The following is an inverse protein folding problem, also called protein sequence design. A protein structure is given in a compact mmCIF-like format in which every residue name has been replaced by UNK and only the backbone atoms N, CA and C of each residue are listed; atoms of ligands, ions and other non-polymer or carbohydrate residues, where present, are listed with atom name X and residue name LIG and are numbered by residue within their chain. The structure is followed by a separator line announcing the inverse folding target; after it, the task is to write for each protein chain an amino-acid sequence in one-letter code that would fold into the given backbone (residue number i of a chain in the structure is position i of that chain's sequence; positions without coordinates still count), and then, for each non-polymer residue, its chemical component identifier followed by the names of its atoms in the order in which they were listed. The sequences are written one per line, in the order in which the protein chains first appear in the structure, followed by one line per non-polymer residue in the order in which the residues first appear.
data_IF_175222014942
#
_entry.id   IF_175222014942
#
_cell.length_a   1.000
_cell.length_b   1.000
_cell.length_c   1.000
_cell.angle_alpha   90.00
_cell.angle_beta   90.00
_cell.angle_gamma   90.00
#
_symmetry.space_group_name_H-M   'P 1'
#
loop_
_entity.id
_entity.type
_entity.pdbx_description
1 polymer ?
#
# COMPACT_ATOMS: atom_id res chain seq x y z
N UNK A 1 -15.69 73.03 32.80
CA UNK A 1 -16.59 72.12 32.19
C UNK A 1 -16.16 71.33 30.27
N UNK A 2 -14.87 71.52 30.22
CA UNK A 2 -14.10 70.88 29.16
C UNK A 2 -13.10 70.10 28.85
N UNK A 3 -13.29 69.28 30.08
CA UNK A 3 -11.63 68.14 30.24
C UNK A 3 -12.15 67.06 30.54
N UNK A 4 -13.46 66.20 30.00
CA UNK A 4 -14.26 65.01 30.42
C UNK A 4 -15.07 64.36 29.09
N UNK A 5 -14.11 65.30 27.86
CA UNK A 5 -15.27 64.81 26.39
C UNK A 5 -14.18 64.12 25.57
N UNK A 6 -12.70 64.60 25.62
CA UNK A 6 -11.78 63.80 24.55
C UNK A 6 -11.34 62.68 25.00
N UNK A 7 -11.53 61.97 26.03
CA UNK A 7 -11.41 60.92 26.36
C UNK A 7 -12.29 59.09 25.92
N UNK A 8 -13.34 59.71 25.35
CA UNK A 8 -13.94 58.73 24.86
C UNK A 8 -14.02 57.97 23.21
N UNK A 9 -13.70 58.62 22.69
CA UNK A 9 -13.63 59.08 20.92
C UNK A 9 -12.39 58.38 20.90
N UNK A 10 -11.00 58.22 21.57
CA UNK A 10 -10.26 57.53 21.07
C UNK A 10 -9.80 56.19 21.54
N UNK A 11 -10.91 55.76 22.38
CA UNK A 11 -10.70 54.70 23.53
C UNK A 11 -11.84 53.52 22.30
N UNK A 12 -12.31 54.39 21.53
CA UNK A 12 -13.35 53.33 20.64
C UNK A 12 -12.69 52.98 18.79
N UNK A 13 -11.31 53.58 18.75
CA UNK A 13 -10.66 53.19 17.72
C UNK A 13 -9.36 52.49 17.60
N UNK A 14 -9.25 52.11 18.74
CA UNK A 14 -8.32 51.07 19.59
C UNK A 14 -8.84 49.98 19.66
N UNK A 15 -10.00 49.33 19.83
CA UNK A 15 -10.34 47.53 19.69
C UNK A 15 -10.85 47.12 18.69
N UNK A 16 -10.73 47.50 17.44
CA UNK A 16 -10.95 46.78 16.73
C UNK A 16 -9.99 46.36 15.45
N UNK A 17 -8.82 45.92 16.27
CA UNK A 17 -7.64 44.80 15.77
C UNK A 17 -7.45 43.89 16.74
N UNK A 18 -8.59 42.97 16.48
CA UNK A 18 -8.68 41.62 17.24
C UNK A 18 -7.73 40.65 15.97
N UNK A 19 -6.22 40.42 15.75
CA UNK A 19 -5.97 39.17 15.11
C UNK A 19 -6.76 38.19 15.46
N UNK A 20 -7.49 38.37 13.81
CA UNK A 20 -8.06 37.04 13.32
C UNK A 20 -6.53 35.83 13.31
N UNK A 21 -7.10 34.52 13.83
CA UNK A 21 -6.32 33.71 13.85
C UNK A 21 -6.36 33.39 12.37
N UNK A 22 -5.05 33.52 11.74
CA UNK A 22 -5.41 33.13 10.42
C UNK A 22 -4.87 31.89 10.79
N UNK A 23 -5.57 31.21 10.07
CA UNK A 23 -5.03 29.06 10.14
C UNK A 23 -4.03 29.26 9.38
N UNK A 24 -3.05 29.20 10.05
CA UNK A 24 -1.59 28.15 9.82
C UNK A 24 -1.54 27.30 8.74
N UNK A 25 -2.57 27.17 7.90
CA UNK A 25 -3.24 25.95 6.84
C UNK A 25 -0.91 25.62 6.20
N UNK A 26 -0.67 24.96 6.73
CA UNK A 26 0.81 24.09 6.11
C UNK A 26 1.15 24.57 4.75
N UNK A 27 1.65 25.62 4.19
CA UNK A 27 2.25 25.84 3.09
C UNK A 27 3.40 25.00 2.58
N UNK A 28 3.33 24.30 1.71
CA UNK A 28 4.65 23.80 1.49
C UNK A 28 5.95 24.75 1.47
N UNK A 29 6.75 24.25 2.11
CA UNK A 29 8.22 24.76 2.34
C UNK A 29 8.97 24.65 0.99
N UNK A 30 9.27 25.74 0.03
CA UNK A 30 10.57 25.55 -0.71
C UNK A 30 11.81 25.61 -0.39
N UNK A 31 13.03 24.71 -0.14
CA UNK A 31 14.17 24.81 0.19
C UNK A 31 15.20 24.54 -1.14
N UNK A 32 16.69 24.81 -0.76
CA UNK A 32 17.32 25.15 -1.65
C UNK A 32 18.54 24.21 -0.86
N UNK A 33 19.48 23.37 -1.60
CA UNK A 33 20.54 22.86 -1.47
C UNK A 33 21.74 22.44 -2.39
N UNK A 34 22.72 22.39 -1.90
CA UNK A 34 23.86 22.59 -2.89
C UNK A 34 25.08 21.40 -1.97
N UNK A 35 25.20 20.48 -3.37
CA UNK A 35 26.43 19.50 -3.03
C UNK A 35 27.27 20.31 -4.06
N UNK A 36 28.62 19.91 -3.78
CA UNK A 36 30.23 19.75 -4.37
C UNK A 36 30.63 18.66 -4.15
N UNK A 37 31.48 17.94 -5.27
CA UNK A 37 32.31 16.65 -5.20
C UNK A 37 33.43 17.27 -6.18
N UNK A 38 34.86 16.79 -6.05
CA UNK A 38 36.27 17.42 -6.37
C UNK A 38 36.03 15.19 -7.40
N UNK A 39 35.97 15.57 -8.31
CA UNK A 39 37.02 14.39 -9.16
C UNK A 39 37.95 13.66 -8.58
N UNK A 40 38.77 12.70 -8.07
CA UNK A 40 39.55 12.08 -8.44
C UNK A 40 40.06 11.48 -9.88
N UNK A 41 41.51 11.30 -9.25
CA UNK A 41 41.97 10.50 -10.73
C UNK A 41 41.59 8.91 -11.28
N UNK A 42 40.73 8.43 -10.52
CA UNK A 42 39.83 7.32 -10.85
C UNK A 42 38.58 7.76 -11.19
N UNK A 43 38.15 8.35 -11.07
CA UNK A 43 36.46 8.98 -11.04
C UNK A 43 35.82 8.96 -12.16
N UNK A 44 34.72 8.66 -12.45
CA UNK A 44 34.38 8.95 -13.99
C UNK A 44 33.28 10.30 -13.78
N UNK A 45 32.92 11.12 -14.87
CA UNK A 45 31.92 12.39 -14.45
C UNK A 45 30.93 12.22 -13.68
N UNK A 46 30.42 10.74 -14.19
CA UNK A 46 28.94 9.86 -13.55
C UNK A 46 29.23 9.87 -12.19
N UNK A 47 30.31 9.23 -11.81
CA UNK A 47 30.02 9.54 -10.41
C UNK A 47 30.54 10.10 -9.42
N UNK A 48 31.15 11.26 -9.81
CA UNK A 48 31.51 12.58 -9.68
C UNK A 48 30.00 13.53 -9.39
N UNK A 49 29.58 13.26 -10.52
CA UNK A 49 28.07 14.14 -10.66
C UNK A 49 27.21 13.52 -9.24
N UNK A 50 27.28 11.83 -9.11
CA UNK A 50 25.88 11.02 -8.42
C UNK A 50 26.54 11.73 -6.84
N UNK A 51 27.96 11.81 -6.90
CA UNK A 51 28.19 12.29 -5.33
C UNK A 51 28.27 13.45 -4.76
N UNK A 52 28.64 14.54 -5.52
CA UNK A 52 27.87 15.48 -5.62
C UNK A 52 26.59 15.90 -5.28
N UNK A 53 25.79 14.94 -5.92
CA UNK A 53 24.04 14.88 -5.76
C UNK A 53 24.16 14.33 -4.53
N UNK A 54 24.81 13.37 -3.92
CA UNK A 54 23.80 12.66 -2.88
C UNK A 54 24.58 13.50 -1.23
N UNK A 55 25.54 14.57 -1.73
CA UNK A 55 25.91 15.61 -0.92
C UNK A 55 24.81 16.23 -0.73
N UNK A 56 24.16 16.96 -1.77
CA UNK A 56 23.18 17.86 -2.20
C UNK A 56 21.63 17.79 -1.52
N UNK A 57 21.85 16.35 -1.75
CA UNK A 57 20.19 15.71 -1.38
C UNK A 57 20.64 15.73 0.39
N UNK A 58 21.60 15.64 0.86
CA UNK A 58 22.08 15.18 2.93
C UNK A 58 21.73 16.20 2.96
N UNK A 59 22.57 17.90 2.20
CA UNK A 59 21.96 18.66 3.04
C UNK A 59 20.53 19.52 2.90
N UNK A 60 19.69 19.14 2.18
CA UNK A 60 18.27 18.91 2.06
C UNK A 60 17.62 17.94 2.95
N UNK A 61 18.05 16.82 3.13
CA UNK A 61 17.33 16.31 4.74
C UNK A 61 17.60 16.86 5.43
N UNK A 62 18.39 17.76 6.16
CA UNK A 62 18.76 18.35 7.08
C UNK A 62 18.37 19.51 6.95
N UNK A 63 18.01 20.12 6.56
CA UNK A 63 17.12 21.63 5.98
C UNK A 63 15.80 20.64 6.74
N UNK A 64 15.05 19.40 6.27
CA UNK A 64 13.67 19.58 5.97
C UNK A 64 13.65 18.71 7.32
N UNK A 65 15.10 18.42 8.24
CA UNK A 65 15.04 17.74 9.65
C UNK A 65 13.98 18.75 10.79
N UNK A 66 15.24 20.00 10.36
CA UNK A 66 14.57 21.26 10.95
C UNK A 66 13.76 21.50 10.87
N UNK A 67 12.56 21.94 9.64
CA UNK A 67 11.71 21.89 9.74
C UNK A 67 10.71 21.42 10.08
N UNK A 68 10.82 19.85 10.09
CA UNK A 68 10.04 18.78 10.45
C UNK A 68 10.27 18.51 12.27
N UNK A 69 10.94 19.29 12.74
CA UNK A 69 11.12 19.31 14.34
C UNK A 69 10.56 20.59 14.63
N UNK A 70 10.58 21.83 14.07
CA UNK A 70 9.89 22.52 14.13
C UNK A 70 8.36 22.60 14.26
N UNK A 71 7.76 21.69 13.19
CA UNK A 71 6.72 21.45 12.83
C UNK A 71 6.32 20.50 14.11
N UNK A 72 6.78 19.56 14.44
CA UNK A 72 6.21 18.76 15.64
C UNK A 72 6.15 18.96 16.25
N UNK A 73 6.75 20.08 17.19
CA UNK A 73 7.11 21.02 18.10
C UNK A 73 5.79 21.49 18.54
N UNK A 74 4.97 22.14 17.20
CA UNK A 74 4.16 23.03 17.56
C UNK A 74 2.75 22.17 17.13
N UNK A 75 3.53 20.75 16.97
CA UNK A 75 2.01 20.11 16.96
C UNK A 75 1.78 19.00 18.63
N UNK A 76 2.62 19.68 19.21
CA UNK A 76 2.90 18.42 21.00
C UNK A 76 3.48 17.45 20.64
N UNK A 77 3.80 17.13 19.17
CA UNK A 77 4.54 15.63 19.37
C UNK A 77 6.41 15.90 19.61
N UNK A 78 6.43 14.72 20.21
CA UNK A 78 7.48 14.90 20.68
C UNK A 78 8.76 13.37 19.71
N UNK A 79 9.86 14.30 19.02
CA UNK A 79 10.39 13.05 17.91
C UNK A 79 11.78 12.90 18.66
N UNK A 80 12.40 11.99 18.05
CA UNK A 80 13.85 11.99 18.23
C UNK A 80 14.67 12.24 17.22
N UNK A 81 15.94 12.56 16.97
CA UNK A 81 16.68 12.91 15.56
C UNK A 81 16.38 12.05 15.08
N UNK A 82 16.19 10.54 14.89
CA UNK A 82 16.62 9.88 14.22
C UNK A 82 14.96 9.36 13.35
N UNK A 83 13.74 9.96 14.25
CA UNK A 83 12.10 10.23 13.84
C UNK A 83 12.34 10.82 12.89
N UNK A 84 13.04 12.20 13.37
CA UNK A 84 12.98 13.41 12.50
C UNK A 84 13.80 13.18 10.87
N UNK A 85 14.98 12.70 11.41
CA UNK A 85 16.04 11.73 9.54
C UNK A 85 15.13 11.70 8.63
N UNK A 86 14.21 10.31 9.16
CA UNK A 86 13.40 9.35 8.52
C UNK A 86 12.00 9.87 7.91
N UNK A 87 11.46 11.10 8.45
CA UNK A 87 10.31 11.80 8.34
C UNK A 87 10.76 12.57 7.15
N UNK A 88 11.76 13.46 7.52
CA UNK A 88 12.33 14.67 6.74
C UNK A 88 12.43 14.12 5.18
N UNK A 89 13.64 12.62 5.13
CA UNK A 89 13.51 11.79 4.10
C UNK A 89 12.41 11.92 3.61
N UNK A 90 11.08 11.63 3.94
CA UNK A 90 9.85 11.02 2.84
C UNK A 90 9.34 12.84 3.06
N UNK A 91 8.70 13.58 3.34
CA UNK A 91 8.19 14.50 3.12
C UNK A 91 9.22 15.63 2.22
N UNK A 92 10.30 15.02 1.58
CA UNK A 92 11.13 15.86 0.66
C UNK A 92 10.77 15.83 -0.77
N UNK A 93 10.87 16.55 -1.11
CA UNK A 93 10.33 16.05 -2.97
C UNK A 93 11.75 16.75 -3.76
N UNK A 94 11.88 16.39 -4.73
CA UNK A 94 13.08 17.36 -5.72
C UNK A 94 12.17 17.75 -6.46
N UNK A 95 12.41 19.22 -6.98
CA UNK A 95 11.51 19.84 -7.72
C UNK A 95 12.60 20.29 -8.89
N UNK A 96 13.58 20.85 -8.88
CA UNK A 96 14.57 20.77 -9.64
C UNK A 96 15.93 20.56 -9.28
N UNK A 97 16.75 20.34 -10.34
CA UNK A 97 18.28 19.85 -10.44
C UNK A 97 18.90 20.51 -11.10
N UNK A 98 19.85 21.15 -10.91
CA UNK A 98 20.75 21.64 -11.98
C UNK A 98 22.36 21.22 -11.58
N UNK A 99 22.98 20.66 -12.40
CA UNK A 99 24.11 20.44 -12.40
C UNK A 99 25.60 21.08 -13.00
N UNK A 100 25.82 21.45 -12.28
CA UNK A 100 27.38 22.33 -13.41
C UNK A 100 28.97 22.10 -12.79
N UNK A 101 29.71 21.43 -13.75
CA UNK A 101 30.46 20.66 -14.19
C UNK A 101 31.72 22.23 -13.91
N UNK A 102 32.94 22.45 -13.14
CA UNK A 102 33.84 23.45 -13.33
C UNK A 102 35.28 22.86 -12.77
N UNK A 103 36.20 23.27 -13.77
CA UNK A 103 37.68 23.02 -13.99
C UNK A 103 38.34 23.77 -13.20
N UNK A 104 38.87 23.48 -11.77
CA UNK A 104 39.33 24.39 -10.74
C UNK A 104 40.82 23.53 -10.66
N UNK A 105 41.97 24.43 -11.33
CA UNK A 105 43.36 24.15 -11.21
C UNK A 105 43.09 23.01 -12.49
N UNK A 106 44.13 21.65 -12.06
CA UNK A 106 43.60 20.60 -12.91
C UNK A 106 42.85 19.80 -12.09
N UNK A 107 41.73 19.64 -11.51
CA UNK A 107 40.44 19.19 -10.65
C UNK A 107 39.37 19.69 -10.96
N UNK A 108 38.31 18.50 -11.70
CA UNK A 108 36.59 18.66 -12.01
C UNK A 108 35.76 18.69 -10.85
N UNK A 109 35.68 19.75 -10.60
CA UNK A 109 34.42 20.32 -9.46
C UNK A 109 32.78 19.73 -9.95
N UNK A 110 32.37 19.36 -9.46
CA UNK A 110 30.25 19.35 -10.06
C UNK A 110 29.93 19.90 -8.57
N UNK A 111 29.25 20.59 -8.61
CA UNK A 111 28.20 21.74 -8.50
C UNK A 111 26.86 20.87 -8.35
N UNK A 112 26.37 20.38 -7.72
CA UNK A 112 24.89 20.14 -7.70
C UNK A 112 23.37 21.01 -7.00
N UNK A 113 23.27 22.06 -7.91
CA UNK A 113 22.34 22.45 -7.13
C UNK A 113 20.45 22.32 -6.67
N UNK A 114 19.66 21.63 -5.57
CA UNK A 114 18.52 21.18 -5.73
C UNK A 114 17.38 22.41 -4.98
N UNK A 115 16.70 22.44 -5.73
CA UNK A 115 15.68 22.69 -5.46
C UNK A 115 14.18 21.94 -4.59
N UNK A 116 13.91 21.91 -3.55
CA UNK A 116 13.02 20.85 -2.84
C UNK A 116 12.13 21.45 -2.51
N UNK A 117 10.75 21.38 -2.77
CA UNK A 117 10.01 21.05 -1.91
C UNK A 117 9.81 20.14 -0.24
N UNK A 118 9.24 20.77 0.72
CA UNK A 118 8.90 20.11 1.74
C UNK A 118 7.48 20.04 2.38
N UNK A 119 6.69 18.56 2.43
CA UNK A 119 5.59 18.94 2.38
C UNK A 119 4.99 17.89 3.78
N UNK A 120 4.58 18.07 4.55
CA UNK A 120 4.12 17.90 5.72
C UNK A 120 2.83 17.74 5.97
N UNK A 121 1.84 18.26 4.79
CA UNK A 121 0.95 17.66 4.93
C UNK A 121 0.35 16.22 4.30
N UNK A 122 1.41 15.76 3.30
CA UNK A 122 0.83 14.41 3.07
C UNK A 122 1.21 13.16 3.92
N UNK A 123 2.17 13.48 5.09
CA UNK A 123 2.47 12.80 5.87
C UNK A 123 1.66 12.19 6.59
N UNK A 124 1.10 11.36 7.55
CA UNK A 124 0.31 11.76 8.80
C UNK A 124 2.05 10.50 10.09
N UNK A 125 2.21 11.90 10.92
CA UNK A 125 2.98 11.67 10.99
C UNK A 125 2.64 10.68 13.10
N UNK A 126 0.96 10.69 13.00
CA UNK A 126 0.74 9.64 14.00
C UNK A 126 0.52 8.33 13.53
N UNK A 127 0.62 8.10 12.48
CA UNK A 127 0.78 6.80 11.82
C UNK A 127 1.93 6.34 12.31
N UNK A 128 3.05 6.78 12.01
CA UNK A 128 4.46 6.61 12.22
C UNK A 128 4.78 5.89 14.05
N UNK A 129 3.99 6.44 15.01
CA UNK A 129 4.23 6.45 15.94
C UNK A 129 3.47 4.98 16.91
N UNK A 130 2.56 4.90 16.01
CA UNK A 130 1.58 4.00 16.17
C UNK A 130 2.20 2.71 15.29
N UNK A 131 2.81 2.53 14.41
CA UNK A 131 3.74 1.41 13.79
C UNK A 131 4.83 1.25 15.08
N UNK A 132 5.39 2.03 15.56
CA UNK A 132 6.23 1.24 16.75
C UNK A 132 5.53 0.72 17.70
N UNK A 133 4.73 0.90 18.24
CA UNK A 133 3.79 0.60 19.58
C UNK A 133 3.38 -1.40 19.12
N UNK A 134 3.13 -1.39 17.46
CA UNK A 134 2.73 -2.27 16.91
C UNK A 134 3.98 -3.49 16.66
N UNK A 135 5.25 -2.60 16.27
CA UNK A 135 6.49 -3.40 15.91
C UNK A 135 6.90 -3.94 17.30
N UNK A 136 7.08 -2.59 18.49
CA UNK A 136 7.27 -3.55 19.50
C UNK A 136 6.45 -4.60 20.29
N UNK A 137 5.03 -4.87 20.06
CA UNK A 137 4.16 -5.82 20.74
C UNK A 137 4.26 -7.15 19.51
N UNK A 138 5.06 -6.85 18.03
CA UNK A 138 5.12 -8.32 17.48
C UNK A 138 6.55 -8.63 17.70
N UNK A 139 7.51 -7.80 18.31
CA UNK A 139 8.18 -8.33 18.68
C UNK A 139 8.64 -9.21 19.58
N UNK A 140 7.78 -8.72 21.16
CA UNK A 140 7.74 -9.12 22.58
C UNK A 140 6.91 -10.75 22.14
N UNK A 141 5.63 -10.44 21.18
CA UNK A 141 5.27 -11.65 20.75
C UNK A 141 6.19 -12.95 19.67
N UNK A 142 6.86 -12.77 19.13
CA UNK A 142 7.62 -13.44 18.90
C UNK A 142 8.97 -14.05 19.44
N UNK A 143 9.43 -13.00 20.70
CA UNK A 143 9.99 -13.24 21.74
C UNK A 143 9.56 -14.64 22.58
N UNK A 144 8.23 -14.20 22.99
CA UNK A 144 7.39 -15.38 23.66
C UNK A 144 7.37 -16.44 23.10
N UNK A 145 6.89 -16.27 21.77
CA UNK A 145 6.69 -17.51 20.97
C UNK A 145 8.19 -18.29 20.88
N UNK A 146 8.94 -17.68 20.70
CA UNK A 146 10.79 -18.26 20.62
C UNK A 146 10.92 -18.84 21.72
N UNK A 147 10.47 -18.51 23.09
CA UNK A 147 9.95 -18.80 24.15
C UNK A 147 9.35 -20.10 24.60
N UNK A 148 7.94 -20.08 23.73
CA UNK A 148 7.01 -21.22 23.69
C UNK A 148 7.70 -22.67 23.15
N UNK A 149 8.41 -21.91 22.02
CA UNK A 149 9.41 -23.47 20.97
C UNK A 149 10.45 -23.74 21.82
N UNK A 150 11.25 -22.90 22.62
CA UNK A 150 12.07 -23.32 23.59
C UNK A 150 11.82 -24.48 24.44
N UNK A 151 11.46 -24.14 25.32
CA UNK A 151 10.20 -24.57 26.20
C UNK A 151 9.67 -26.41 25.83
N UNK A 152 9.05 -26.30 24.67
CA UNK A 152 8.65 -27.21 23.62
C UNK A 152 9.78 -27.94 23.43
N UNK A 153 10.66 -27.28 23.26
CA UNK A 153 11.76 -28.18 23.11
C UNK A 153 12.47 -28.76 24.00
N UNK A 154 12.50 -28.30 24.94
CA UNK A 154 13.02 -29.02 26.30
C UNK A 154 11.75 -29.52 27.35
N UNK A 155 10.70 -29.75 26.67
CA UNK A 155 9.86 -30.58 27.11
C UNK A 155 9.77 -32.24 26.15
N UNK A 156 10.34 -31.97 25.13
CA UNK A 156 10.44 -33.14 24.23
C UNK A 156 12.05 -33.95 24.36
N UNK A 157 12.76 -33.31 24.62
CA UNK A 157 14.03 -33.69 25.57
C UNK A 157 13.86 -34.16 26.49
N UNK A 158 12.97 -33.79 27.82
CA UNK A 158 12.76 -34.74 29.00
C UNK A 158 11.44 -35.57 29.02
N UNK A 159 10.82 -35.73 27.79
CA UNK A 159 10.35 -36.67 27.72
C UNK A 159 10.25 -38.37 27.22
N UNK A 160 9.87 -39.45 27.62
CA UNK A 160 10.35 -40.58 27.74
C UNK A 160 9.26 -41.57 26.96
N UNK A 161 9.27 -42.54 25.97
CA UNK A 161 8.63 -43.61 25.75
C UNK A 161 7.32 -42.66 24.86
N UNK A 162 5.68 -43.23 25.14
CA UNK A 162 5.21 -43.36 24.42
C UNK A 162 4.84 -41.63 23.98
N UNK A 163 4.54 -40.84 25.05
CA UNK A 163 5.05 -39.12 24.89
C UNK A 163 5.91 -38.45 23.75
N UNK A 164 6.90 -39.12 23.78
CA UNK A 164 8.27 -38.37 22.98
C UNK A 164 7.81 -38.72 22.10
N UNK A 165 7.37 -39.80 21.65
CA UNK A 165 6.90 -40.57 20.33
C UNK A 165 5.51 -40.02 19.77
N UNK A 166 4.01 -39.48 20.64
CA UNK A 166 3.53 -39.17 20.10
C UNK A 166 3.78 -37.81 20.02
N UNK A 167 4.28 -36.98 20.95
CA UNK A 167 4.79 -35.18 20.57
C UNK A 167 5.84 -35.73 19.49
N UNK A 168 6.77 -36.14 19.46
CA UNK A 168 7.57 -36.40 18.20
C UNK A 168 7.58 -37.13 16.80
N UNK A 169 6.47 -37.53 16.87
CA UNK A 169 5.60 -37.83 15.51
C UNK A 169 5.06 -36.81 15.11
N UNK A 170 3.86 -36.00 15.69
CA UNK A 170 2.80 -34.99 15.83
C UNK A 170 3.93 -33.60 15.15
N UNK A 171 5.31 -33.37 16.01
CA UNK A 171 6.09 -32.08 15.38
C UNK A 171 7.01 -32.87 13.85
N UNK A 172 7.09 -33.65 13.91
CA UNK A 172 7.76 -34.38 12.94
C UNK A 172 7.09 -34.14 11.94
N UNK A 173 5.93 -34.88 11.32
CA UNK A 173 4.87 -34.55 10.86
C UNK A 173 5.04 -33.25 10.30
N UNK A 174 4.72 -32.32 10.69
CA UNK A 174 4.08 -30.46 11.12
C UNK A 174 5.75 -30.12 10.10
N UNK A 175 6.73 -30.73 10.50
CA UNK A 175 7.96 -30.05 10.06
C UNK A 175 8.36 -30.60 8.77
N UNK A 176 8.24 -32.05 8.42
CA UNK A 176 8.02 -32.83 7.21
C UNK A 176 7.06 -31.97 6.12
N UNK A 177 5.81 -31.52 6.56
CA UNK A 177 4.83 -31.05 5.33
C UNK A 177 4.99 -29.60 5.55
N UNK A 178 5.82 -29.11 6.37
CA UNK A 178 6.70 -27.49 6.42
C UNK A 178 7.32 -27.41 5.13
N UNK A 179 8.16 -28.62 5.18
CA UNK A 179 9.58 -28.42 4.25
C UNK A 179 8.76 -29.18 2.53
N UNK A 180 7.62 -29.59 2.59
CA UNK A 180 7.14 -30.34 1.19
C UNK A 180 6.55 -29.30 1.09
N UNK A 181 5.51 -28.26 1.68
CA UNK A 181 4.88 -27.09 1.34
C UNK A 181 6.25 -25.73 0.68
N UNK A 182 7.42 -25.54 1.75
CA UNK A 182 8.37 -24.65 1.30
C UNK A 182 8.90 -24.77 -0.24
N UNK A 183 9.20 -26.55 -0.23
CA UNK A 183 9.62 -27.10 -1.80
C UNK A 183 8.56 -27.12 -2.87
N UNK A 184 7.22 -26.87 -2.73
CA UNK A 184 6.02 -26.57 -3.52
C UNK A 184 6.31 -25.23 -3.90
N UNK A 185 6.09 -24.44 -3.14
CA UNK A 185 5.93 -23.37 -3.51
C UNK A 185 7.57 -22.24 -4.07
N UNK A 186 8.61 -22.85 -3.59
CA UNK A 186 9.79 -22.45 -4.49
C UNK A 186 10.09 -22.93 -5.94
N UNK A 187 9.38 -24.62 -6.36
CA UNK A 187 8.86 -25.17 -7.54
C UNK A 187 8.05 -23.96 -8.54
N UNK A 188 7.05 -23.59 -7.82
CA UNK A 188 6.34 -22.75 -8.38
C UNK A 188 6.75 -21.53 -8.80
N UNK A 189 7.47 -20.54 -7.90
CA UNK A 189 8.37 -19.70 -8.25
C UNK A 189 9.07 -19.57 -9.19
N UNK A 190 9.83 -21.31 -9.52
CA UNK A 190 10.80 -21.52 -10.31
C UNK A 190 10.04 -21.58 -12.17
N UNK A 191 8.94 -21.69 -12.18
CA UNK A 191 8.30 -22.07 -13.38
C UNK A 191 7.90 -23.73 -13.36
N UNK A 192 8.45 -24.38 -12.04
CA UNK A 192 8.11 -25.81 -12.26
C UNK A 192 6.58 -25.80 -11.86
N UNK A 193 5.64 -25.43 -11.97
CA UNK A 193 4.21 -25.63 -11.64
C UNK A 193 3.35 -27.49 -12.19
N UNK A 194 4.23 -27.59 -12.94
CA UNK A 194 3.37 -29.11 -13.11
C UNK A 194 4.32 -30.39 -11.99
N UNK A 195 5.48 -29.65 -11.89
CA UNK A 195 6.32 -30.74 -10.78
C UNK A 195 5.25 -30.42 -9.48
N UNK A 196 5.32 -29.15 -9.00
CA UNK A 196 4.67 -28.77 -7.87
C UNK A 196 3.11 -29.19 -7.45
N UNK A 197 2.35 -29.52 -8.76
CA UNK A 197 1.45 -29.95 -9.13
C UNK A 197 1.00 -31.59 -8.50
N UNK A 198 1.85 -32.64 -9.27
CA UNK A 198 1.90 -33.96 -8.90
C UNK A 198 2.64 -33.66 -7.50
N UNK A 199 3.56 -33.24 -6.64
CA UNK A 199 3.65 -33.66 -5.47
C UNK A 199 2.66 -32.94 -4.60
N UNK A 200 1.93 -31.93 -4.59
CA UNK A 200 0.62 -31.41 -3.85
C UNK A 200 -0.62 -32.39 -4.08
N UNK A 201 -0.70 -33.20 -5.45
CA UNK A 201 -1.57 -33.77 -5.57
C UNK A 201 -1.21 -35.58 -5.00
N UNK A 202 -0.37 -35.90 -4.43
CA UNK A 202 0.49 -37.05 -3.99
C UNK A 202 -0.09 -36.38 -2.59
N UNK A 203 0.13 -35.49 -2.18
CA UNK A 203 0.02 -35.38 -0.39
C UNK A 203 -1.37 -35.07 -0.27
N UNK A 204 -2.74 -34.67 -1.16
CA UNK A 204 -3.57 -33.82 -1.04
C UNK A 204 -4.62 -35.56 -1.21
N UNK A 205 -4.01 -36.88 -1.39
CA UNK A 205 -4.39 -38.04 -1.90
C UNK A 205 -4.36 -38.86 -0.54
N UNK A 206 -3.02 -38.71 0.41
CA UNK A 206 -3.10 -39.12 1.51
C UNK A 206 -3.76 -39.21 2.43
N UNK A 207 -4.15 -40.02 3.38
CA UNK A 207 -5.64 -39.57 4.11
C UNK A 207 -4.89 -39.10 5.26
N UNK A 208 -3.45 -39.25 5.79
CA UNK A 208 -3.24 -38.91 6.94
C UNK A 208 -3.10 -37.59 6.90
N UNK A 209 -3.29 -36.70 5.71
CA UNK A 209 -2.94 -35.00 5.57
C UNK A 209 -4.56 -34.72 5.78
N UNK A 210 -4.90 -34.28 6.69
CA UNK A 210 -6.11 -33.46 7.28
C UNK A 210 -5.76 -31.80 7.55
N UNK A 211 -6.81 -31.34 7.59
CA UNK A 211 -7.58 -30.07 7.75
C UNK A 211 -6.34 -28.90 7.41
N UNK A 212 -5.96 -28.13 8.33
CA UNK A 212 -5.02 -26.99 7.70
C UNK A 212 -4.25 -27.07 6.88
N UNK A 213 -3.79 -28.61 6.78
CA UNK A 213 -2.50 -28.94 5.68
C UNK A 213 -2.79 -29.42 4.44
N UNK A 214 -4.06 -29.81 5.07
CA UNK A 214 -4.69 -30.03 3.61
C UNK A 214 -5.50 -29.35 2.69
N UNK A 215 -6.07 -28.05 3.38
CA UNK A 215 -6.42 -27.09 2.69
C UNK A 215 -5.49 -26.12 2.67
N UNK A 216 -4.09 -25.81 2.57
CA UNK A 216 -3.09 -25.16 1.94
C UNK A 216 -2.38 -25.93 1.02
N UNK A 217 -2.40 -27.69 0.61
CA UNK A 217 -1.70 -27.89 -0.07
C UNK A 217 -2.90 -27.59 -1.47
N UNK A 218 -4.51 -27.91 -1.29
CA UNK A 218 -5.42 -26.91 -2.31
C UNK A 218 -5.02 -26.12 -2.51
N UNK A 219 -4.66 -24.53 -1.29
CA UNK A 219 -4.26 -23.61 -1.79
C UNK A 219 -2.96 -23.53 -3.16
N UNK A 220 -2.05 -23.94 -2.50
CA UNK A 220 -0.70 -24.32 -3.34
C UNK A 220 -0.72 -24.69 -4.42
N UNK A 221 -2.07 -25.87 -4.89
CA UNK A 221 -2.28 -26.08 -6.24
C UNK A 221 -2.73 -25.70 -6.78
N UNK A 222 -3.82 -25.17 -6.75
CA UNK A 222 -4.32 -23.71 -6.75
C UNK A 222 -3.84 -22.92 -7.59
N UNK A 223 -2.71 -22.38 -7.03
CA UNK A 223 -1.80 -21.21 -7.09
C UNK A 223 -0.81 -21.34 -8.28
N UNK A 224 -0.83 -23.07 -8.57
CA UNK A 224 0.12 -23.76 -9.41
C UNK A 224 -0.27 -23.92 -10.79
N UNK A 225 -1.83 -24.14 -10.68
CA UNK A 225 -2.75 -23.91 -11.98
C UNK A 225 -2.81 -22.68 -12.18
N UNK A 226 -3.41 -21.72 -11.02
CA UNK A 226 -3.22 -20.43 -11.60
C UNK A 226 -1.59 -19.56 -12.74
N UNK A 227 -0.43 -19.56 -11.86
CA UNK A 227 0.48 -19.28 -13.02
C UNK A 227 0.42 -20.05 -13.87
N UNK A 228 0.18 -21.50 -14.20
CA UNK A 228 -0.51 -22.13 -15.55
C UNK A 228 -1.78 -21.48 -16.26
N UNK A 229 -2.44 -20.36 -16.04
CA UNK A 229 -3.22 -19.67 -16.97
C UNK A 229 -4.28 -20.93 -16.95
N UNK A 230 -4.88 -21.95 -16.01
CA UNK A 230 -5.72 -23.22 -15.58
C UNK A 230 -6.56 -22.27 -14.79
N UNK A 231 -7.49 -21.27 -14.60
CA UNK A 231 -8.16 -20.49 -14.30
C UNK A 231 -9.40 -21.63 -13.25
N UNK A 232 -10.35 -22.02 -14.27
CA UNK A 232 -11.02 -23.08 -13.33
C UNK A 232 -10.79 -24.31 -12.60
N UNK A 233 -9.63 -24.73 -12.78
CA UNK A 233 -8.61 -25.80 -12.35
C UNK A 233 -8.24 -24.84 -10.83
N UNK A 234 -7.45 -23.64 -10.78
CA UNK A 234 -7.32 -22.84 -9.95
C UNK A 234 -8.62 -23.05 -8.96
N UNK A 235 -9.79 -22.25 -9.48
CA UNK A 235 -11.02 -21.66 -8.74
C UNK A 235 -11.16 -23.55 -8.30
N UNK A 236 -11.53 -24.04 -8.86
CA UNK A 236 -11.89 -26.04 -8.10
C UNK A 236 -10.90 -25.62 -6.53
N UNK A 237 -9.67 -25.60 -6.71
CA UNK A 237 -8.33 -26.23 -5.79
C UNK A 237 -8.94 -25.41 -4.83
N UNK A 238 -8.92 -23.67 -4.91
CA UNK A 238 -9.35 -22.83 -4.43
C UNK A 238 -10.59 -23.27 -3.53
N UNK A 239 -11.65 -23.35 -3.62
CA UNK A 239 -12.84 -23.77 -3.51
C UNK A 239 -12.75 -25.38 -2.56
N UNK A 240 -11.89 -26.45 -2.74
CA UNK A 240 -11.63 -27.38 -1.77
C UNK A 240 -11.05 -26.90 -0.66
N UNK A 241 -10.03 -25.96 -0.52
CA UNK A 241 -9.16 -25.34 0.09
C UNK A 241 -10.34 -24.94 1.40
N UNK A 242 -11.10 -23.54 0.63
CA UNK A 242 -11.98 -23.05 1.39
C UNK A 242 -13.36 -23.95 2.66
N UNK A 243 -13.31 -24.93 1.89
CA UNK A 243 -14.26 -26.17 1.88
C UNK A 243 -13.38 -27.12 3.16
N UNK A 244 -12.50 -27.06 2.89
CA UNK A 244 -11.61 -28.10 4.24
C UNK A 244 -11.74 -27.17 5.88
N UNK A 245 -12.20 -27.89 6.64
CA UNK A 245 -12.03 -27.51 7.83
C UNK A 245 -10.08 -27.01 8.24
N UNK A 246 -9.90 -25.77 8.43
CA UNK A 246 -8.72 -25.30 8.24
C UNK A 246 -8.46 -23.86 9.77
N UNK A 247 -7.77 -23.98 10.37
CA UNK A 247 -7.31 -22.71 10.95
C UNK A 247 -5.87 -21.82 10.23
N UNK A 248 -6.05 -20.32 10.30
CA UNK A 248 -4.90 -19.65 9.73
C UNK A 248 -3.66 -19.54 9.85
N UNK A 249 -3.27 -19.97 11.71
CA UNK A 249 -2.57 -19.54 12.46
C UNK A 249 -0.76 -20.34 11.49
N UNK A 250 -1.03 -21.79 11.40
CA UNK A 250 0.25 -21.97 10.67
C UNK A 250 0.11 -22.13 8.84
N UNK A 251 -0.85 -22.37 8.91
CA UNK A 251 -1.57 -22.62 7.22
C UNK A 251 -2.04 -21.92 6.71
N UNK A 252 -1.91 -20.49 6.66
CA UNK A 252 -2.83 -19.16 5.85
C UNK A 252 -3.16 -19.19 4.91
N UNK A 253 -4.49 -19.84 4.51
CA UNK A 253 -5.02 -19.69 3.03
C UNK A 253 -5.50 -18.34 2.08
N UNK A 254 -5.59 -17.47 3.24
CA UNK A 254 -6.51 -16.13 2.89
C UNK A 254 -6.00 -15.78 1.63
N UNK A 255 -4.92 -15.53 1.00
CA UNK A 255 -4.53 -14.83 -0.25
C UNK A 255 -5.33 -16.05 -1.37
N UNK A 256 -5.81 -17.31 -1.18
CA UNK A 256 -6.71 -17.66 -1.85
C UNK A 256 -7.70 -16.74 -2.85
N UNK A 257 -8.04 -16.09 -1.99
CA UNK A 257 -9.21 -14.76 -2.19
C UNK A 257 -8.08 -14.08 -3.16
N UNK A 258 -7.35 -13.35 -2.74
CA UNK A 258 -6.72 -12.84 -4.03
C UNK A 258 -6.63 -13.51 -5.00
N UNK A 259 -6.06 -15.18 -5.32
CA UNK A 259 -5.44 -15.56 -6.87
C UNK A 259 -7.19 -15.35 -7.56
N UNK A 260 -8.43 -15.82 -6.71
CA UNK A 260 -9.78 -15.77 -6.96
C UNK A 260 -9.95 -14.09 -7.53
N UNK A 261 -10.12 -13.56 -6.81
CA UNK A 261 -10.20 -12.02 -7.08
C UNK A 261 -9.97 -11.29 -8.35
N UNK A 262 -8.16 -11.85 -8.94
CA UNK A 262 -7.41 -11.58 -10.12
C UNK A 262 -8.16 -12.38 -11.17
N UNK A 263 -8.97 -13.72 -10.93
CA UNK A 263 -9.32 -14.48 -12.17
C UNK A 263 -10.34 -13.83 -12.27
N UNK A 264 -11.56 -13.49 -11.32
CA UNK A 264 -12.53 -12.80 -11.42
C UNK A 264 -12.75 -11.31 -12.70
N UNK A 265 -11.38 -10.72 -12.23
CA UNK A 265 -11.49 -9.92 -12.32
C UNK A 265 -10.81 -9.77 -14.44
N UNK A 266 -10.29 -10.75 -14.60
CA UNK A 266 -10.06 -10.99 -15.72
C UNK A 266 -11.29 -11.62 -16.69
N UNK A 267 -12.06 -12.29 -15.86
CA UNK A 267 -13.43 -13.00 -16.58
C UNK A 267 -14.76 -11.29 -16.65
N UNK A 268 -13.81 -10.52 -16.21
CA UNK A 268 -15.00 -9.25 -16.65
C UNK A 268 -16.10 -9.39 -15.18
N UNK A 269 -16.10 -9.80 -14.47
CA UNK A 269 -16.45 -10.47 -12.80
C UNK A 269 -16.44 -9.61 -11.98
N UNK A 270 -16.29 -8.10 -12.01
CA UNK A 270 -15.89 -6.98 -11.61
C UNK A 270 -16.13 -6.84 -9.89
N UNK A 271 -18.12 -7.16 -9.95
CA UNK A 271 -18.58 -7.15 -8.36
C UNK A 271 -17.83 -8.74 -7.33
N UNK A 272 -17.89 -10.04 -8.29
CA UNK A 272 -16.91 -10.89 -7.72
C UNK A 272 -15.54 -10.70 -7.35
N UNK A 273 -14.93 -10.21 -8.43
CA UNK A 273 -13.46 -9.37 -7.83
C UNK A 273 -12.94 -8.64 -6.76
N UNK A 274 -13.65 -7.59 -6.49
CA UNK A 274 -14.00 -6.93 -5.23
C UNK A 274 -14.07 -7.63 -3.96
N UNK A 275 -15.21 -8.31 -4.03
CA UNK A 275 -15.59 -9.41 -2.75
C UNK A 275 -14.46 -10.14 -2.57
N UNK A 276 -14.09 -10.70 -3.30
CA UNK A 276 -13.00 -11.44 -3.19
C UNK A 276 -11.90 -10.87 -2.82
N UNK A 277 -11.31 -10.23 -3.15
CA UNK A 277 -10.12 -9.01 -2.99
C UNK A 277 -10.31 -8.08 -1.64
N UNK A 278 -11.51 -7.88 -1.14
CA UNK A 278 -11.99 -7.12 -0.21
C UNK A 278 -11.56 -8.74 0.90
N UNK A 279 -12.03 -9.82 0.54
CA UNK A 279 -11.80 -10.95 2.15
C UNK A 279 -10.35 -10.86 1.78
N UNK A 280 -9.47 -10.83 1.11
CA UNK A 280 -8.05 -11.25 0.95
C UNK A 280 -7.67 -9.72 1.68
N UNK A 281 -7.96 -8.61 1.45
CA UNK A 281 -7.56 -7.72 2.46
C UNK A 281 -8.03 -7.77 4.06
N UNK A 282 -9.23 -7.79 4.30
CA UNK A 282 -9.60 -8.12 5.56
C UNK A 282 -8.63 -8.90 6.55
N UNK A 283 -8.94 -10.17 5.99
CA UNK A 283 -7.78 -11.42 6.59
C UNK A 283 -6.37 -10.85 6.56
N UNK A 284 -5.87 -9.83 5.47
CA UNK A 284 -4.31 -9.26 5.63
C UNK A 284 -4.08 -8.85 6.91
N UNK A 285 -2.85 -8.16 7.12
CA UNK A 285 -2.24 -7.48 7.62
C UNK A 285 -2.43 -6.09 7.49
N UNK A 286 -2.57 -6.01 6.00
CA UNK A 286 -3.00 -3.90 5.51
C UNK A 286 -1.96 -3.68 4.86
N UNK A 287 -0.66 -4.20 5.03
CA UNK A 287 0.32 -3.58 4.58
C UNK A 287 0.89 -3.92 2.55
N UNK A 288 -0.14 -4.59 2.17
CA UNK A 288 0.40 -5.12 1.05
C UNK A 288 -0.06 -4.07 -0.07
N UNK A 289 0.87 -3.13 -0.73
CA UNK A 289 -0.27 -2.30 -1.34
C UNK A 289 -0.55 -3.14 -2.59
N UNK A 290 0.05 -3.34 -3.08
CA UNK A 290 -0.46 -4.11 -4.67
C UNK A 290 -2.01 -5.03 -4.11
N UNK A 291 -2.31 -5.34 -3.31
CA UNK A 291 -3.52 -6.20 -3.15
C UNK A 291 -4.25 -4.94 -2.66
N UNK A 292 -4.03 -4.26 -2.50
CA UNK A 292 -5.22 -2.66 -1.90
C UNK A 292 -4.96 -1.83 -3.42
N UNK A 293 -4.44 -1.71 -3.82
CA UNK A 293 -4.56 -1.47 -5.61
C UNK A 293 -5.48 -2.27 -6.32
N UNK A 294 -5.53 -3.62 -6.40
CA UNK A 294 -6.32 -4.75 -7.54
C UNK A 294 -7.47 -4.45 -6.60
N UNK A 295 -7.65 -4.01 -4.99
CA UNK A 295 -8.80 -4.45 -4.62
C UNK A 295 -9.96 -2.69 -4.78
N UNK A 296 -9.44 -1.72 -4.77
CA UNK A 296 -9.26 -0.33 -5.24
C UNK A 296 -9.96 -0.54 -7.16
N UNK A 297 -9.01 -1.00 -7.62
CA UNK A 297 -9.38 -0.57 -9.01
C UNK A 297 -10.73 -1.62 -9.21
N UNK A 298 -10.78 -3.22 -9.00
CA UNK A 298 -11.88 -4.07 -8.70
C UNK A 298 -13.46 -3.29 -8.43
N UNK A 299 -13.36 -2.21 -7.36
CA UNK A 299 -14.10 -1.61 -6.39
C UNK A 299 -14.74 -0.16 -7.74
N UNK A 300 -13.92 0.14 -8.31
CA UNK A 300 -14.07 1.66 -8.92
C UNK A 300 -14.39 0.88 -10.71
N UNK A 301 -14.36 -0.39 -11.58
CA UNK A 301 -14.62 -0.83 -11.73
C UNK A 301 -16.27 -1.76 -11.85
N UNK A 302 -16.38 -1.62 -10.73
CA UNK A 302 -17.67 -2.67 -10.48
C UNK A 302 -19.13 -1.01 -9.91
N UNK A 303 -18.34 0.02 -9.82
CA UNK A 303 -19.36 1.34 -9.51
C UNK A 303 -19.38 1.92 -11.57
N UNK A 304 -18.30 1.26 -11.88
CA UNK A 304 -19.11 1.67 -13.27
C UNK A 304 -19.89 1.32 -14.04
N UNK A 305 -19.51 0.12 -14.21
CA UNK A 305 -20.29 -1.22 -14.74
C UNK A 305 -22.27 -0.75 -14.28
N UNK A 306 -22.17 -0.91 -12.41
CA UNK A 306 -23.10 -0.34 -11.91
C UNK A 306 -24.07 0.68 -12.33
N UNK A 307 -22.89 1.56 -12.50
CA UNK A 307 -23.80 3.11 -13.08
C UNK A 307 -24.13 3.28 -14.49
N UNK A 308 -23.73 2.38 -15.12
CA UNK A 308 -23.75 2.01 -16.57
C UNK A 308 -24.96 1.09 -16.71
N UNK A 309 -25.30 0.21 -16.22
CA UNK A 309 -26.62 -0.51 -15.91
C UNK A 309 -27.83 0.75 -15.52
N UNK A 310 -27.26 1.08 -14.31
CA UNK A 310 -28.74 1.89 -13.73
C UNK A 310 -29.13 3.31 -15.30
N UNK A 311 -28.02 3.59 -15.73
CA UNK A 311 -28.08 4.56 -17.07
C UNK A 311 -28.86 3.79 -18.61
N UNK A 312 -28.23 3.00 -18.82
CA UNK A 312 -28.76 2.10 -19.42
C UNK A 312 -30.43 1.82 -19.84
N UNK A 313 -31.10 1.84 -18.38
CA UNK A 313 -32.39 1.59 -17.98
C UNK A 313 -32.96 3.04 -17.95
N UNK A 314 -32.15 3.83 -17.86
CA UNK A 314 -32.92 6.02 -17.76
C UNK A 314 -32.99 5.81 -19.19
N UNK A 315 -32.20 5.28 -20.27
CA UNK A 315 -31.88 6.20 -21.46
C UNK A 315 -33.26 5.53 -22.47
N UNK A 316 -34.32 4.81 -21.79
CA UNK A 316 -35.39 4.32 -22.50
C UNK A 316 -36.80 5.37 -22.32
N UNK A 317 -36.80 5.97 -21.61
CA UNK A 317 -37.57 7.04 -21.09
C UNK A 317 -37.40 8.81 -21.38
N UNK A 318 -36.17 8.81 -21.79
CA UNK A 318 -35.98 10.57 -22.22
C UNK A 318 -34.79 10.39 -23.76
N UNK A 319 -35.73 10.01 -24.16
CA UNK A 319 -35.35 9.86 -25.34
C UNK A 319 -36.51 11.12 -26.03
N UNK A 320 -35.40 12.19 -27.09
CA UNK A 320 -36.18 13.40 -27.38
C UNK A 320 -37.46 12.63 -28.51
N UNK A 321 -38.50 13.11 -28.45
CA UNK A 321 -39.70 12.12 -29.34
C UNK A 321 -39.40 12.94 -30.84
N UNK A 322 -38.06 13.05 -31.93
CA UNK A 322 -38.40 13.23 -32.77
C UNK A 322 -39.15 13.56 -33.48
N UNK A 323 -40.18 12.02 -33.62
CA UNK A 323 -41.37 12.08 -34.56
C UNK A 323 -42.13 13.64 -33.94
N UNK A 324 -42.33 13.75 -32.45
CA UNK A 324 -43.53 14.94 -32.36
C UNK A 324 -42.50 16.43 -32.66
N UNK A 325 -41.17 16.32 -32.21
CA UNK A 325 -40.13 17.45 -32.89
C UNK A 325 -40.75 17.85 -34.34
N UNK A 326 -40.60 16.54 -35.45
CA UNK A 326 -40.72 16.77 -36.53
C UNK A 326 -42.10 17.08 -36.93
N UNK A 327 -42.67 16.60 -36.61
CA UNK A 327 -44.39 17.25 -36.51
C UNK A 327 -44.63 18.25 -36.07
N UNK A 328 -44.37 18.95 -34.66
CA UNK A 328 -44.18 20.36 -34.48
C UNK A 328 -43.82 21.34 -35.82
N UNK A 329 -42.08 21.28 -35.75
CA UNK A 329 -42.11 21.75 -37.44
C UNK A 329 -42.86 21.99 -38.56
N UNK A 330 -42.99 20.80 -38.92
CA UNK A 330 -44.10 20.70 -40.03
C UNK A 330 -45.00 21.17 -39.91
N UNK A 331 -45.49 21.01 -38.58
CA UNK A 331 -47.20 21.82 -38.56
C UNK A 331 -47.03 23.46 -38.70
N UNK A 332 -45.70 24.23 -37.83
CA UNK A 332 -45.27 25.21 -38.10
C UNK A 332 -45.13 25.70 -39.37
N UNK A 333 -44.31 25.09 -40.24
CA UNK A 333 -44.20 25.62 -41.94
C UNK A 333 -45.58 25.34 -42.86
N UNK A 334 -46.31 24.54 -42.05
CA UNK A 334 -47.66 24.67 -42.81
C UNK A 334 -48.92 25.35 -42.34
N UNK A 335 -48.66 26.28 -41.09
CA UNK A 335 -49.09 27.13 -40.96
C UNK A 335 -48.98 29.04 -41.47
N UNK A 336 -47.33 28.99 -42.02
CA UNK A 336 -46.95 29.93 -42.68
C UNK A 336 -47.36 29.90 -44.49
N UNK A 337 -47.65 29.04 -44.86
CA UNK A 337 -48.45 28.94 -46.37
C UNK A 337 -49.48 28.97 -46.59
N UNK A 338 -50.06 29.12 -45.37
CA UNK A 338 -51.93 29.65 -45.56
C UNK A 338 -52.05 31.28 -44.86
N UNK A 339 -51.03 31.74 -44.82
CA UNK A 339 -51.01 33.26 -44.49
C UNK A 339 -50.96 34.51 -45.19
N UNK A 340 -50.40 33.85 -46.82
CA UNK A 340 -49.71 34.91 -47.85
C UNK A 340 -51.08 34.50 -48.67
#
# INVERSE_FOLDING_TARGET
MIQKLCGAVIAVFFVLCLPLPCPAGAAAKIIEANGVYTMGDNDSPKIARDAARQEAMRSATEQAGVYVESYTETQNLTLTKDEVRMVAGTVLRVLQEKATPELIGDAWRYSVHLVCEVDTAKVDLASLASNKAEIARLQKERDALKQQNDDLLARYERAQGTEKAAIGVQLEESYTLGRVFDEAAAMIQRGEERRAIGELSHLIDDPRVTGSPRAYAYYLRGRAYYELHSDDLALADFSSADRTPHTDDLYPIWRLHQYRGRIYYEKERYDDAAAELRLAWDASDKTDDELWMNLRRAEQRADQERRHMERGDGGARRGINWTQVITEIIRGSMQQSQGE
#
